data_IF_955062201845
#
_entry.id   IF_955062201845
#
_cell.length_a   1.000
_cell.length_b   1.000
_cell.length_c   1.000
_cell.angle_alpha   90.00
_cell.angle_beta   90.00
_cell.angle_gamma   90.00
#
_symmetry.space_group_name_H-M   'P 1'
#
loop_
_entity.id
_entity.type
_entity.pdbx_description
1 polymer ?
#
# COMPACT_ATOMS: atom_id res chain seq x y z
N UNK A 1 2.87 -26.01 33.21
CA UNK A 1 2.94 -26.93 31.99
C UNK A 1 2.82 -26.25 31.13
N UNK A 2 3.14 -26.22 29.62
CA UNK A 2 2.70 -26.38 28.09
C UNK A 2 2.08 -27.27 27.58
N UNK A 3 0.98 -27.33 27.46
CA UNK A 3 0.66 -28.42 26.96
C UNK A 3 0.38 -28.36 25.22
N UNK A 4 1.09 -29.26 24.47
CA UNK A 4 1.53 -29.55 22.62
C UNK A 4 -0.13 -29.37 22.45
N UNK A 5 -0.89 -28.62 22.25
CA UNK A 5 -1.79 -28.82 21.04
C UNK A 5 -2.35 -29.68 20.13
N UNK A 6 -1.50 -30.26 19.54
CA UNK A 6 -1.26 -31.64 18.76
C UNK A 6 -0.95 -32.88 19.30
N UNK A 7 -0.32 -33.10 20.06
CA UNK A 7 -0.78 -34.65 20.98
C UNK A 7 -0.81 -34.83 22.08
N UNK A 8 -1.14 -33.76 23.17
CA UNK A 8 -1.35 -34.41 24.47
C UNK A 8 -0.78 -34.02 25.31
N UNK A 9 0.85 -34.01 25.12
CA UNK A 9 1.87 -34.15 25.87
C UNK A 9 2.02 -32.71 26.18
N UNK A 10 1.62 -33.03 27.80
CA UNK A 10 2.12 -31.87 28.83
C UNK A 10 3.63 -31.63 29.11
N UNK A 11 4.30 -30.89 28.63
CA UNK A 11 5.95 -30.47 28.73
C UNK A 11 5.43 -29.73 29.57
N UNK A 12 6.26 -30.20 30.98
CA UNK A 12 6.36 -29.54 32.06
C UNK A 12 7.79 -28.77 32.17
N UNK A 13 7.80 -27.35 32.70
CA UNK A 13 8.48 -26.69 32.50
C UNK A 13 8.23 -25.69 33.62
N UNK A 14 8.84 -26.54 35.30
CA UNK A 14 8.79 -25.97 36.50
C UNK A 14 9.29 -27.03 37.35
N UNK A 15 8.77 -26.67 38.73
CA UNK A 15 9.40 -27.38 40.09
C UNK A 15 7.92 -27.91 39.91
N UNK A 16 7.63 -28.53 40.95
CA UNK A 16 6.73 -29.75 41.34
C UNK A 16 5.51 -28.76 42.35
N UNK A 17 6.78 -27.36 42.85
CA UNK A 17 5.34 -26.76 43.62
C UNK A 17 5.20 -25.32 43.10
N UNK A 18 5.49 -25.33 42.11
CA UNK A 18 4.37 -24.50 41.05
C UNK A 18 3.36 -24.52 41.22
N UNK A 19 2.60 -23.75 41.21
CA UNK A 19 0.40 -23.74 40.91
C UNK A 19 0.41 -24.01 39.26
N UNK A 20 -0.35 -24.60 38.96
CA UNK A 20 -0.94 -25.02 37.89
C UNK A 20 -1.85 -23.99 37.29
N UNK A 21 -1.23 -23.15 36.81
CA UNK A 21 -2.53 -22.21 35.56
C UNK A 21 -2.46 -22.79 34.26
N UNK A 22 -3.70 -22.15 33.73
CA UNK A 22 -4.40 -22.39 32.30
C UNK A 22 -4.05 -21.33 31.86
N UNK A 23 -3.35 -21.56 30.70
CA UNK A 23 -3.16 -20.64 29.74
C UNK A 23 -3.53 -20.33 28.57
N UNK A 24 -4.22 -19.66 27.82
CA UNK A 24 -4.07 -19.67 26.84
C UNK A 24 -3.14 -19.32 25.95
N UNK A 25 -2.79 -20.21 24.84
CA UNK A 25 -1.89 -20.07 24.03
C UNK A 25 -2.10 -19.58 22.48
N UNK A 26 -1.47 -18.59 22.44
CA UNK A 26 -1.49 -18.01 21.28
C UNK A 26 -0.99 -18.44 19.92
N UNK A 27 -0.94 -19.00 19.59
CA UNK A 27 0.46 -19.76 18.16
C UNK A 27 -0.35 -19.63 17.04
N UNK A 28 1.26 -19.08 16.08
CA UNK A 28 0.39 -18.62 14.56
C UNK A 28 0.25 -19.95 13.56
N UNK A 29 -0.78 -20.55 12.85
CA UNK A 29 -0.97 -21.61 12.28
C UNK A 29 -1.19 -21.21 10.89
N UNK A 30 -1.03 -22.05 10.15
CA UNK A 30 -1.09 -22.35 8.57
C UNK A 30 -2.71 -22.74 8.71
N UNK A 31 -3.82 -22.23 8.13
CA UNK A 31 -5.41 -22.84 8.95
C UNK A 31 -6.21 -22.26 7.98
N UNK A 32 -5.54 -21.38 6.38
CA UNK A 32 -5.82 -21.22 5.13
C UNK A 32 -5.24 -21.29 4.44
N UNK A 33 -5.35 -21.82 2.81
CA UNK A 33 -4.84 -21.20 1.68
C UNK A 33 -5.52 -20.48 0.62
N UNK A 34 -4.80 -19.85 0.27
CA UNK A 34 -5.09 -18.42 -0.25
C UNK A 34 -4.98 -18.23 -2.20
N UNK A 35 -5.97 -18.00 -2.91
CA UNK A 35 -5.60 -18.13 -4.13
C UNK A 35 -5.11 -16.36 -4.26
N UNK A 36 -4.71 -15.89 -5.43
CA UNK A 36 -4.42 -15.09 -5.66
C UNK A 36 -3.91 -15.01 -7.41
N UNK A 37 -4.70 -14.21 -8.36
CA UNK A 37 -4.79 -14.08 -9.16
C UNK A 37 -4.97 -12.41 -9.96
N UNK A 38 -4.23 -12.48 -11.19
CA UNK A 38 -4.06 -10.88 -11.52
C UNK A 38 -3.83 -10.89 -13.04
N UNK A 39 -3.32 -9.60 -13.62
CA UNK A 39 -3.18 -8.62 -14.70
C UNK A 39 -2.23 -7.73 -14.64
N UNK A 40 -1.54 -7.80 -14.93
CA UNK A 40 -0.42 -6.52 -15.44
C UNK A 40 -0.28 -5.98 -16.49
N UNK A 41 0.09 -4.76 -16.81
CA UNK A 41 0.12 -4.50 -18.03
C UNK A 41 1.05 -3.09 -18.53
N UNK A 42 2.05 -3.00 -18.94
CA UNK A 42 3.16 -1.65 -19.08
C UNK A 42 2.98 -1.43 -20.11
N UNK A 43 3.24 0.02 -20.49
CA UNK A 43 3.49 0.66 -21.84
C UNK A 43 4.30 1.63 -21.46
N UNK A 44 5.44 1.87 -22.35
CA UNK A 44 6.57 3.14 -22.18
C UNK A 44 5.94 3.74 -23.70
N UNK A 45 6.55 4.63 -24.18
CA UNK A 45 6.67 5.09 -25.81
C UNK A 45 7.09 6.61 -25.12
N UNK A 46 8.46 6.88 -25.69
CA UNK A 46 8.66 8.07 -26.07
C UNK A 46 8.98 8.78 -27.56
N UNK A 47 8.09 10.05 -27.83
CA UNK A 47 8.33 10.62 -29.12
C UNK A 47 9.20 11.35 -29.34
N UNK A 48 9.57 11.84 -30.48
CA UNK A 48 10.39 11.92 -31.60
C UNK A 48 10.67 13.66 -30.99
N UNK A 49 9.34 14.16 -30.03
CA UNK A 49 9.47 15.85 -29.56
C UNK A 49 9.87 15.68 -28.21
N UNK A 50 10.73 14.88 -27.56
CA UNK A 50 11.48 14.30 -26.39
C UNK A 50 10.64 14.35 -25.27
N UNK A 51 9.02 14.51 -25.64
CA UNK A 51 7.92 14.07 -24.73
C UNK A 51 7.92 12.34 -24.49
N UNK A 52 7.25 11.71 -23.56
CA UNK A 52 7.18 10.59 -23.28
C UNK A 52 5.94 10.45 -22.63
N UNK A 53 5.27 9.00 -22.08
CA UNK A 53 4.04 8.39 -21.72
C UNK A 53 4.71 7.08 -21.17
N UNK A 54 4.18 7.04 -19.76
CA UNK A 54 4.87 6.14 -19.35
C UNK A 54 2.98 5.66 -18.34
N UNK A 55 2.61 4.05 -18.66
CA UNK A 55 1.23 3.78 -18.05
C UNK A 55 1.75 2.15 -17.68
N UNK A 56 0.70 2.37 -16.59
CA UNK A 56 0.81 0.88 -16.14
C UNK A 56 -0.57 0.57 -15.30
N UNK A 57 -0.84 -0.59 -15.14
CA UNK A 57 -2.42 -0.83 -14.23
C UNK A 57 -2.17 -2.44 -14.02
N UNK A 58 -2.82 -2.71 -13.01
CA UNK A 58 -2.69 -4.02 -12.11
C UNK A 58 -4.02 -4.24 -11.90
N UNK A 59 -4.18 -5.50 -12.06
CA UNK A 59 -5.55 -5.87 -11.72
C UNK A 59 -5.52 -6.87 -11.21
N UNK A 60 -6.12 -6.89 -9.80
CA UNK A 60 -5.95 -8.24 -8.71
C UNK A 60 -7.08 -9.02 -8.23
N UNK A 61 -7.19 -10.37 -8.82
CA UNK A 61 -8.64 -11.31 -8.08
C UNK A 61 -7.80 -11.87 -7.11
N UNK A 62 -8.69 -13.24 -6.96
CA UNK A 62 -8.92 -14.22 -5.18
C UNK A 62 -9.48 -13.70 -4.48
N UNK A 63 -8.64 -14.08 -3.49
CA UNK A 63 -9.59 -14.41 -1.91
C UNK A 63 -9.29 -12.71 -1.36
N UNK A 64 -9.05 -11.81 -1.93
CA UNK A 64 -8.91 -10.13 -1.34
C UNK A 64 -9.41 -9.61 -1.24
N UNK A 65 -11.15 -10.50 -0.35
CA UNK A 65 -11.86 -9.34 -0.18
C UNK A 65 -12.55 -9.93 1.26
N UNK A 66 -13.36 -9.72 1.48
CA UNK A 66 -14.23 -9.55 3.23
C UNK A 66 -15.58 -9.78 2.66
N UNK A 67 -16.58 -10.52 2.95
CA UNK A 67 -18.16 -10.65 2.94
C UNK A 67 -18.28 -9.26 4.18
N UNK A 68 -18.91 -8.42 3.91
CA UNK A 68 -19.20 -7.31 4.54
C UNK A 68 -20.67 -7.71 5.13
N UNK A 69 -21.49 -8.16 4.86
CA UNK A 69 -22.21 -8.95 5.84
C UNK A 69 -22.32 -9.89 6.79
N UNK A 70 -21.23 -10.63 6.42
CA UNK A 70 -20.66 -11.58 7.46
C UNK A 70 -20.37 -11.03 9.03
N UNK A 71 -21.01 -11.96 9.68
CA UNK A 71 -20.20 -11.78 11.54
C UNK A 71 -19.33 -12.89 11.60
N UNK A 72 -18.57 -12.93 11.95
CA UNK A 72 -17.28 -13.68 12.63
C UNK A 72 -16.30 -13.34 12.18
N UNK A 73 -15.35 -14.65 12.06
CA UNK A 73 -13.79 -14.70 11.51
C UNK A 73 -14.09 -14.94 9.98
N UNK A 74 -13.55 -14.29 9.17
CA UNK A 74 -12.90 -14.63 7.51
C UNK A 74 -11.25 -14.71 7.19
N UNK A 75 -11.53 -15.24 6.43
CA UNK A 75 -9.91 -15.40 5.45
C UNK A 75 -10.25 -14.34 4.72
N UNK A 76 -9.27 -13.98 4.13
CA UNK A 76 -8.88 -12.69 3.17
C UNK A 76 -7.33 -12.48 3.42
N UNK A 77 -7.28 -12.19 2.23
CA UNK A 77 -5.69 -11.67 1.58
C UNK A 77 -5.14 -10.51 1.75
N UNK A 78 -5.21 -9.89 2.73
CA UNK A 78 -5.05 -8.26 3.02
C UNK A 78 -3.92 -7.68 2.05
N UNK A 79 -4.45 -6.02 1.81
CA UNK A 79 -3.30 -5.55 1.01
C UNK A 79 -3.52 -5.63 -0.39
N UNK A 80 -3.97 -5.90 -1.24
CA UNK A 80 -4.12 -6.36 -2.25
C UNK A 80 -5.23 -6.14 -2.88
N UNK A 81 -5.05 -5.08 -4.22
CA UNK A 81 -6.44 -4.02 -5.06
C UNK A 81 -5.58 -3.42 -6.11
N UNK A 82 -6.58 -3.28 -6.93
CA UNK A 82 -6.18 -2.87 -7.71
C UNK A 82 -5.18 -1.66 -8.31
N UNK A 83 -4.12 -1.13 -9.35
CA UNK A 83 -3.45 -0.03 -9.33
C UNK A 83 -3.18 0.08 -10.35
N UNK A 84 -3.60 1.36 -10.90
CA UNK A 84 -2.83 2.59 -12.10
C UNK A 84 -2.01 3.70 -12.08
N UNK A 85 -1.26 3.54 -12.60
CA UNK A 85 -0.32 4.86 -13.30
C UNK A 85 -0.34 5.64 -14.18
N UNK A 86 -0.41 6.22 -14.36
CA UNK A 86 0.08 7.31 -15.55
C UNK A 86 0.94 8.41 -15.34
N UNK A 87 2.01 8.58 -16.31
CA UNK A 87 3.38 9.43 -16.21
C UNK A 87 3.31 9.55 -17.44
N UNK A 88 3.35 11.86 -17.72
CA UNK A 88 3.98 12.26 -18.99
C UNK A 88 4.93 12.84 -18.34
N UNK A 89 6.09 12.94 -19.05
CA UNK A 89 7.16 13.77 -19.03
C UNK A 89 7.71 14.00 -20.08
N UNK A 90 8.61 15.15 -20.24
CA UNK A 90 9.65 16.35 -21.02
C UNK A 90 10.94 15.68 -20.94
N UNK A 91 11.71 15.17 -21.66
CA UNK A 91 13.25 15.28 -21.61
C UNK A 91 14.01 15.71 -22.56
N UNK A 92 15.35 16.92 -22.20
CA UNK A 92 15.66 16.86 -23.03
C UNK A 92 17.51 17.11 -22.62
N UNK A 93 18.23 17.66 -22.86
CA UNK A 93 19.45 18.04 -22.91
C UNK A 93 19.87 18.62 -20.88
N UNK A 94 18.85 19.64 -21.12
CA UNK A 94 18.55 21.04 -20.12
C UNK A 94 18.02 20.93 -19.09
N UNK A 95 16.64 20.24 -19.33
CA UNK A 95 15.38 20.03 -18.30
C UNK A 95 14.86 18.84 -18.78
N UNK A 96 14.65 18.50 -17.27
CA UNK A 96 13.33 17.47 -17.08
C UNK A 96 12.22 17.36 -16.70
N UNK A 97 10.96 17.22 -16.68
CA UNK A 97 10.03 17.20 -16.26
C UNK A 97 8.71 16.00 -16.21
N UNK A 98 8.13 16.02 -15.36
CA UNK A 98 7.37 14.58 -15.30
C UNK A 98 6.45 14.88 -13.99
N UNK A 99 4.71 14.76 -14.70
CA UNK A 99 3.81 14.54 -14.22
C UNK A 99 3.08 13.09 -14.42
N UNK A 100 2.99 12.88 -12.67
CA UNK A 100 2.32 11.15 -12.43
C UNK A 100 1.19 11.37 -11.80
N UNK A 101 0.32 10.99 -12.46
CA UNK A 101 -1.29 10.19 -11.61
C UNK A 101 -1.09 8.90 -11.45
N UNK A 102 -0.98 8.61 -9.75
CA UNK A 102 -1.27 7.08 -8.84
C UNK A 102 -2.51 7.20 -8.55
N UNK A 103 -3.31 5.91 -9.55
CA UNK A 103 -4.67 5.85 -8.68
C UNK A 103 -4.02 4.14 -7.63
N UNK A 104 -4.85 3.94 -6.53
CA UNK A 104 -4.87 3.03 -5.96
C UNK A 104 -6.37 2.89 -5.39
N UNK A 105 -6.77 1.69 -6.09
CA UNK A 105 -8.12 0.94 -5.26
C UNK A 105 -8.57 0.60 -4.68
N UNK A 106 -9.75 0.46 -3.69
CA UNK A 106 -9.92 0.18 -2.56
C UNK A 106 -9.53 -1.34 -2.62
N UNK A 107 -9.25 -1.04 -1.10
CA UNK A 107 -8.37 -2.44 -0.09
C UNK A 107 -8.33 -3.02 1.05
N UNK A 108 -8.78 -4.68 0.97
CA UNK A 108 -8.71 -4.67 2.12
C UNK A 108 -7.45 -4.86 3.37
N UNK A 109 -8.19 -4.18 4.59
CA UNK A 109 -6.72 -4.52 4.73
C UNK A 109 -6.68 -5.05 6.17
N UNK A 110 -7.68 -5.82 6.47
CA UNK A 110 -7.71 -6.84 7.56
C UNK A 110 -8.89 -6.76 8.10
N UNK A 111 -8.49 -7.29 9.52
CA UNK A 111 -9.79 -7.26 10.03
C UNK A 111 -9.86 -7.25 11.79
N UNK A 112 -10.80 -5.99 12.51
CA UNK A 112 -10.74 -5.38 13.75
C UNK A 112 -12.06 -5.83 14.05
N UNK A 113 -12.06 -6.95 15.14
CA UNK A 113 -13.25 -7.39 16.45
C UNK A 113 -14.21 -7.51 15.53
N UNK A 114 -13.76 -8.71 14.40
CA UNK A 114 -15.02 -9.23 13.19
C UNK A 114 -15.40 -8.14 12.39
N UNK A 115 -14.85 -7.08 12.05
CA UNK A 115 -15.24 -6.04 11.05
C UNK A 115 -14.29 -5.91 10.21
N UNK A 116 -14.65 -6.43 8.94
CA UNK A 116 -13.50 -6.21 7.67
C UNK A 116 -13.04 -4.72 7.75
N UNK A 117 -11.94 -4.12 7.61
CA UNK A 117 -11.17 -3.03 7.67
C UNK A 117 -11.00 -2.66 5.47
N UNK A 118 -11.40 -1.49 5.29
CA UNK A 118 -11.02 -1.17 3.78
C UNK A 118 -9.76 0.20 4.23
N UNK A 119 -9.43 0.56 3.03
CA UNK A 119 -9.01 1.49 2.36
C UNK A 119 -9.16 2.31 1.36
N UNK A 120 -9.76 3.10 1.44
CA UNK A 120 -10.59 3.67 0.73
C UNK A 120 -10.05 4.01 -0.77
N UNK A 121 -10.17 3.89 -1.88
CA UNK A 121 -9.92 4.21 -3.39
C UNK A 121 -9.22 5.86 -3.23
N UNK A 122 -8.19 5.98 -3.89
CA UNK A 122 -7.18 7.23 -3.97
C UNK A 122 -7.04 7.27 -4.85
N UNK A 123 -6.51 8.84 -5.29
CA UNK A 123 -5.89 8.79 -6.46
C UNK A 123 -5.15 10.21 -6.36
N UNK A 124 -3.82 10.11 -6.26
CA UNK A 124 -2.62 11.34 -6.25
C UNK A 124 -1.94 11.83 -7.07
N UNK A 125 -1.72 13.03 -7.42
CA UNK A 125 -1.03 13.54 -8.58
C UNK A 125 0.46 14.06 -7.80
N UNK A 126 1.34 13.75 -8.58
CA UNK A 126 2.77 14.61 -8.65
C UNK A 126 3.23 14.72 -9.34
N UNK A 127 4.29 15.93 -8.79
CA UNK A 127 5.22 16.62 -10.13
C UNK A 127 6.49 16.90 -9.84
N UNK A 128 7.70 16.28 -10.64
CA UNK A 128 8.91 17.08 -10.64
C UNK A 128 9.61 17.39 -11.70
N UNK A 129 10.55 18.21 -11.79
CA UNK A 129 11.08 19.10 -12.71
C UNK A 129 12.67 19.45 -11.80
N UNK A 130 13.19 19.33 -13.06
CA UNK A 130 14.72 19.77 -13.23
C UNK A 130 15.31 20.92 -14.46
N UNK A 131 16.25 21.60 -13.95
CA UNK A 131 16.73 22.55 -14.77
C UNK A 131 18.30 22.42 -14.39
N UNK A 132 19.05 21.98 -15.69
CA UNK A 132 20.46 22.31 -15.87
C UNK A 132 20.93 23.56 -16.13
N UNK A 133 21.35 24.53 -15.04
CA UNK A 133 21.25 26.11 -15.21
C UNK A 133 22.87 25.75 -15.76
N UNK A 134 23.66 25.35 -15.45
CA UNK A 134 25.11 24.87 -16.54
C UNK A 134 25.55 23.53 -16.20
N UNK A 135 26.50 23.04 -16.54
CA UNK A 135 27.26 21.98 -16.58
C UNK A 135 27.42 21.73 -15.18
N UNK A 136 28.12 22.15 -14.46
CA UNK A 136 27.79 21.68 -12.51
C UNK A 136 26.66 22.38 -11.73
N UNK A 137 26.06 23.14 -12.12
CA UNK A 137 24.34 23.13 -11.65
C UNK A 137 23.09 23.12 -11.78
N UNK A 138 22.33 22.51 -11.47
CA UNK A 138 21.31 22.03 -11.31
C UNK A 138 19.94 22.52 -10.44
N UNK A 139 19.52 23.11 -10.83
CA UNK A 139 17.93 23.29 -9.91
C UNK A 139 16.75 22.69 -10.40
N UNK A 140 16.16 22.44 -9.10
CA UNK A 140 14.70 21.11 -8.68
C UNK A 140 13.80 21.82 -8.21
N UNK A 141 12.48 21.14 -8.90
CA UNK A 141 11.07 21.30 -8.38
C UNK A 141 10.25 19.87 -7.64
N UNK A 142 10.12 20.28 -6.89
CA UNK A 142 9.48 18.51 -6.59
C UNK A 142 7.82 19.15 -5.77
N UNK A 143 6.56 18.94 -6.35
CA UNK A 143 5.37 18.67 -5.28
C UNK A 143 4.47 17.21 -5.62
N UNK A 144 4.78 17.02 -4.34
CA UNK A 144 4.30 15.82 -3.85
C UNK A 144 2.71 15.80 -3.70
N UNK A 145 1.58 14.93 -4.10
CA UNK A 145 0.31 14.74 -3.55
C UNK A 145 -0.37 16.55 -3.80
N UNK A 146 0.10 16.54 -5.37
CA UNK A 146 -0.69 18.37 -5.16
C UNK A 146 -2.57 18.16 -5.56
N UNK A 147 -2.96 16.72 -5.87
CA UNK A 147 -4.65 16.59 -5.24
C UNK A 147 -5.22 16.40 -3.92
N UNK A 148 -4.17 17.31 -3.00
CA UNK A 148 -4.57 16.62 -1.82
C UNK A 148 -5.19 15.52 -1.30
N UNK A 149 -4.92 14.29 -1.53
CA UNK A 149 -5.38 12.72 -1.22
C UNK A 149 -5.25 12.55 -0.48
N UNK A 150 -6.41 12.12 0.50
CA UNK A 150 -6.08 11.50 1.97
C UNK A 150 -6.03 10.09 1.91
N UNK A 151 -5.62 9.72 3.02
CA UNK A 151 -5.93 7.99 3.64
C UNK A 151 -6.76 8.12 4.77
N UNK A 152 -7.62 7.17 4.02
CA UNK A 152 -8.92 6.94 4.77
C UNK A 152 -9.18 5.20 4.64
N UNK A 153 -9.40 4.80 6.44
CA UNK A 153 -9.94 3.61 6.21
C UNK A 153 -11.44 3.91 6.70
N UNK A 154 -12.22 2.84 6.48
CA UNK A 154 -13.34 2.42 7.30
C UNK A 154 -13.59 1.38 7.56
N UNK A 155 -14.50 0.74 8.69
CA UNK A 155 -15.00 -0.46 9.39
C UNK A 155 -16.43 -0.62 8.56
N UNK A 156 -16.20 -1.87 7.90
CA UNK A 156 -17.36 -2.84 6.82
C UNK A 156 -18.23 -1.50 6.31
N UNK A 157 -18.53 -0.58 6.60
CA UNK A 157 -19.27 0.43 5.70
C UNK A 157 -18.61 1.39 5.92
N UNK A 158 -18.50 2.12 4.60
CA UNK A 158 -18.10 3.50 4.32
C UNK A 158 -18.34 4.55 4.87
N UNK A 159 -19.81 4.27 5.43
CA UNK A 159 -20.38 5.51 6.86
C UNK A 159 -19.51 5.41 8.25
N UNK A 160 -18.38 4.31 8.01
CA UNK A 160 -18.03 4.28 9.36
C UNK A 160 -16.64 4.43 9.58
N UNK A 161 -16.33 5.53 9.33
CA UNK A 161 -14.74 5.87 9.24
C UNK A 161 -13.96 5.18 10.90
N UNK A 162 -12.58 4.18 10.43
CA UNK A 162 -12.02 4.06 11.46
C UNK A 162 -10.81 4.59 11.39
N UNK A 163 -10.11 4.98 10.46
CA UNK A 163 -8.91 6.10 10.17
C UNK A 163 -9.35 7.44 9.25
N UNK A 164 -8.38 8.31 9.33
CA UNK A 164 -8.46 9.11 9.11
C UNK A 164 -6.87 10.17 9.02
N UNK A 165 -6.04 10.34 7.71
CA UNK A 165 -5.06 10.73 7.43
C UNK A 165 -4.98 11.54 6.62
N UNK A 166 -4.77 13.11 6.94
CA UNK A 166 -4.40 14.11 5.83
C UNK A 166 -3.01 14.73 6.01
N UNK A 167 -2.47 14.50 4.94
CA UNK A 167 -1.00 14.75 4.56
C UNK A 167 -0.33 16.16 4.25
N UNK A 168 -1.43 16.31 3.34
CA UNK A 168 -1.67 17.73 2.81
C UNK A 168 -0.23 17.40 1.71
N UNK A 169 -0.57 18.51 0.46
CA UNK A 169 0.54 18.55 -0.33
C UNK A 169 1.82 18.67 0.28
N UNK A 170 2.85 18.65 -0.69
CA UNK A 170 4.14 19.03 -0.48
C UNK A 170 4.75 19.28 -1.62
N UNK A 171 5.83 20.24 -0.90
CA UNK A 171 6.51 21.44 -1.94
C UNK A 171 7.87 21.28 -1.19
N UNK A 172 9.24 20.56 -2.33
CA UNK A 172 10.32 21.30 -1.93
C UNK A 172 10.75 21.89 -3.22
N UNK A 173 12.01 22.87 -3.28
CA UNK A 173 12.60 23.21 -4.16
C UNK A 173 14.35 23.24 -3.52
N UNK A 174 14.97 23.36 -4.45
CA UNK A 174 16.32 22.92 -4.20
C UNK A 174 17.32 23.37 -5.89
N UNK A 175 18.64 23.50 -5.43
CA UNK A 175 19.81 23.36 -6.81
C UNK A 175 21.13 22.45 -5.62
N UNK A 176 21.49 21.87 -6.76
CA UNK A 176 22.99 21.08 -6.84
C UNK A 176 23.71 21.64 -7.57
N UNK A 177 24.94 21.74 -7.22
CA UNK A 177 26.80 22.27 -7.25
C UNK A 177 27.13 20.71 -7.53
N UNK A 178 27.98 20.65 -8.30
CA UNK A 178 29.55 20.04 -8.42
C UNK A 178 30.73 20.57 -8.62
N UNK A 179 31.56 20.31 -7.54
CA UNK A 179 32.71 20.87 -7.56
C UNK A 179 33.94 20.54 -8.44
#
# INVERSE_FOLDING_TARGET
CIADANNGNAVFIGNSDDPFYVFNLAQPVNKYDGVLDGFEVAVQHLFDNNFGVLANMTLIGGDTDADRAALGEQFALPGFGDAANLSVFYEDEKMSARLSYNLKGETYAGMDQYNPLYVVERAQVDFNATYNVSDNTQVFFEAINITDSEVELYSRYEEMTFLYQDHGPIYKAGFRVKF
#
